data_IF_313165799339
#
_entry.id   IF_313165799339
#
_cell.length_a   1.000
_cell.length_b   1.000
_cell.length_c   1.000
_cell.angle_alpha   90.00
_cell.angle_beta   90.00
_cell.angle_gamma   90.00
#
_symmetry.space_group_name_H-M   'P 1'
#
loop_
_entity.id
_entity.type
_entity.pdbx_description
1 polymer ?
#
# COMPACT_ATOMS: atom_id res chain seq x y z
N UNK A 1 34.88 61.86 3.22
CA UNK A 1 34.88 60.70 4.37
C UNK A 1 33.64 60.33 4.67
N UNK A 2 32.42 61.30 3.91
CA UNK A 2 31.17 61.37 4.76
C UNK A 2 30.23 60.78 3.24
N UNK A 3 30.86 60.62 2.09
CA UNK A 3 30.02 60.01 0.69
C UNK A 3 29.88 58.25 0.87
N UNK A 4 31.07 58.07 1.51
CA UNK A 4 31.16 56.32 1.33
C UNK A 4 30.35 55.71 2.07
N UNK A 5 30.05 56.15 3.69
CA UNK A 5 29.49 55.77 4.37
C UNK A 5 28.05 55.37 4.11
N UNK A 6 27.38 56.53 3.28
CA UNK A 6 25.58 56.61 2.82
C UNK A 6 25.42 55.25 1.62
N UNK A 7 26.43 54.69 0.68
CA UNK A 7 26.40 53.61 -0.03
C UNK A 7 26.59 52.70 0.38
N UNK A 8 27.42 52.39 1.74
CA UNK A 8 27.21 51.03 2.32
C UNK A 8 26.03 50.65 3.30
N UNK A 9 25.81 51.72 3.79
CA UNK A 9 24.15 51.36 4.40
C UNK A 9 23.15 51.41 3.60
N UNK A 10 23.05 52.07 2.22
CA UNK A 10 21.92 51.65 1.59
C UNK A 10 21.91 50.40 0.66
N UNK A 11 23.04 49.61 0.41
CA UNK A 11 23.44 48.05 -0.13
C UNK A 11 23.32 46.98 1.28
N UNK A 12 23.70 47.27 2.29
CA UNK A 12 23.15 46.25 3.41
C UNK A 12 21.36 46.67 3.79
N UNK A 13 20.96 47.43 3.75
CA UNK A 13 19.50 47.45 4.23
C UNK A 13 18.92 46.70 2.86
N UNK A 14 19.42 47.32 1.42
CA UNK A 14 18.61 46.24 -0.05
C UNK A 14 18.94 44.34 -0.03
N UNK A 15 20.06 44.14 0.77
CA UNK A 15 20.08 42.51 0.88
C UNK A 15 19.16 41.98 2.21
N UNK A 16 19.52 42.87 3.03
CA UNK A 16 18.46 42.87 4.28
C UNK A 16 16.71 42.10 4.53
N UNK A 17 16.56 43.36 3.12
CA UNK A 17 15.12 43.32 2.36
C UNK A 17 14.25 42.69 1.58
N UNK A 18 15.98 41.96 1.15
CA UNK A 18 15.58 40.69 0.29
C UNK A 18 15.34 39.09 0.54
N UNK A 19 15.76 39.34 1.73
CA UNK A 19 15.68 37.99 2.43
C UNK A 19 14.58 38.07 3.56
N UNK A 20 13.56 38.71 3.25
CA UNK A 20 12.15 38.84 4.63
C UNK A 20 11.16 38.35 3.12
N UNK A 21 11.27 38.08 2.29
CA UNK A 21 9.91 37.64 1.52
C UNK A 21 10.17 36.14 1.16
N UNK A 22 11.34 35.33 1.82
CA UNK A 22 10.72 34.05 1.76
C UNK A 22 9.04 33.52 2.40
N UNK A 23 8.07 33.64 1.69
CA UNK A 23 7.09 33.12 2.08
C UNK A 23 6.89 31.71 2.34
N UNK A 24 6.42 30.98 3.16
CA UNK A 24 6.64 29.97 2.96
C UNK A 24 6.07 28.95 1.87
N UNK A 25 6.25 28.50 0.87
CA UNK A 25 6.08 28.26 0.06
C UNK A 25 5.37 26.73 0.12
N UNK A 26 4.08 27.02 0.57
CA UNK A 26 3.21 25.92 0.48
C UNK A 26 3.98 24.43 -0.34
N UNK A 27 4.79 23.18 -0.14
CA UNK A 27 4.97 22.44 -1.19
C UNK A 27 4.04 21.98 -1.73
N UNK A 28 3.13 21.56 -1.58
CA UNK A 28 1.78 21.28 -2.22
C UNK A 28 0.46 22.02 -1.97
N UNK A 29 0.03 22.32 -3.36
CA UNK A 29 -1.14 23.35 -3.21
C UNK A 29 -2.72 22.18 -3.67
N UNK A 30 -2.71 21.63 -2.66
CA UNK A 30 -3.61 20.62 -2.76
C UNK A 30 -5.38 21.17 -2.70
N UNK A 31 -5.85 21.35 -4.14
CA UNK A 31 -6.94 22.08 -4.53
C UNK A 31 -8.11 20.30 -4.25
N UNK A 32 -9.23 20.81 -3.57
CA UNK A 32 -10.58 20.11 -3.68
C UNK A 32 -11.53 20.36 -4.80
N UNK A 33 -11.53 19.71 -5.72
CA UNK A 33 -12.68 19.81 -6.58
C UNK A 33 -13.32 19.01 -6.36
N UNK A 34 -14.95 19.70 -6.84
CA UNK A 34 -16.34 19.08 -6.16
C UNK A 34 -16.98 18.86 -7.92
N UNK A 35 -17.72 17.77 -8.17
CA UNK A 35 -18.38 18.10 -9.31
C UNK A 35 -20.04 18.46 -9.30
N UNK A 36 -20.64 19.15 -10.22
CA UNK A 36 -21.96 19.19 -9.78
C UNK A 36 -22.63 17.75 -9.21
N UNK A 37 -22.49 16.44 -9.54
CA UNK A 37 -23.36 15.50 -9.17
C UNK A 37 -22.48 15.39 -7.41
N UNK A 38 -21.37 16.23 -6.85
CA UNK A 38 -21.20 15.83 -5.47
C UNK A 38 -19.57 14.88 -5.56
N UNK A 39 -19.04 14.32 -6.65
CA UNK A 39 -17.85 13.84 -6.58
C UNK A 39 -16.65 14.44 -6.34
N UNK A 40 -15.68 14.46 -5.35
CA UNK A 40 -14.88 15.01 -5.24
C UNK A 40 -13.63 14.07 -4.88
N UNK A 41 -12.85 14.93 -6.43
CA UNK A 41 -11.30 14.59 -6.29
C UNK A 41 -9.92 15.66 -5.63
N UNK A 42 -9.05 15.24 -5.08
CA UNK A 42 -7.97 15.60 -4.96
C UNK A 42 -7.16 16.24 -6.10
N UNK A 43 -6.97 17.51 -6.48
CA UNK A 43 -5.86 17.82 -7.84
C UNK A 43 -4.68 19.02 -7.17
N UNK A 44 -3.56 18.79 -7.70
CA UNK A 44 -2.61 19.20 -7.98
C UNK A 44 -2.67 19.76 -9.53
N UNK A 45 -2.81 20.81 -9.38
CA UNK A 45 -2.94 21.60 -11.33
C UNK A 45 -0.78 21.99 -11.31
N UNK A 46 -0.66 21.52 -12.44
CA UNK A 46 1.14 21.37 -12.66
C UNK A 46 0.60 21.75 -14.60
N UNK A 47 0.97 22.58 -14.91
CA UNK A 47 1.03 23.06 -16.44
C UNK A 47 2.54 23.13 -17.22
N UNK A 48 3.57 22.56 -15.82
CA UNK A 48 4.79 22.39 -16.73
C UNK A 48 5.33 21.46 -17.81
N UNK A 49 4.24 20.51 -17.70
CA UNK A 49 4.07 19.26 -18.44
C UNK A 49 2.96 18.91 -19.01
N UNK A 50 2.65 18.52 -20.02
CA UNK A 50 1.30 18.12 -21.31
C UNK A 50 0.92 16.76 -20.53
N UNK A 51 0.85 16.39 -19.37
CA UNK A 51 0.36 15.46 -19.05
C UNK A 51 -0.61 15.19 -17.98
N UNK A 52 -1.65 14.59 -17.84
CA UNK A 52 -2.77 14.22 -16.54
C UNK A 52 -2.05 12.95 -16.07
N UNK A 53 -2.47 12.70 -14.41
CA UNK A 53 -2.21 11.33 -13.96
C UNK A 53 -3.56 11.60 -12.68
N UNK A 54 -4.26 10.26 -13.29
CA UNK A 54 -5.08 10.01 -12.17
C UNK A 54 -5.22 8.47 -11.32
N UNK A 55 -5.26 8.91 -10.51
CA UNK A 55 -5.69 7.46 -9.35
C UNK A 55 -7.02 7.50 -8.66
N UNK A 56 -7.27 6.43 -9.08
CA UNK A 56 -9.38 6.12 -8.33
C UNK A 56 -8.86 5.00 -7.30
N UNK A 57 -9.26 5.31 -6.59
CA UNK A 57 -9.56 3.76 -4.98
C UNK A 57 -11.59 3.29 -4.98
N UNK A 58 -11.57 2.54 -4.46
CA UNK A 58 -12.76 1.77 -4.59
C UNK A 58 -12.68 1.19 -3.50
N UNK A 59 -13.82 1.47 -2.34
CA UNK A 59 -13.94 0.50 -1.29
C UNK A 59 -14.50 -0.74 -1.32
N UNK A 60 -13.11 -1.78 -2.41
CA UNK A 60 -14.12 -3.58 -2.87
C UNK A 60 -12.56 -3.95 -2.95
N UNK A 61 -12.38 -5.04 -3.25
CA UNK A 61 -11.00 -5.77 -2.97
C UNK A 61 -11.42 -7.53 -2.91
N UNK A 62 -10.32 -8.04 -2.61
CA UNK A 62 -10.31 -9.70 -2.49
C UNK A 62 -11.06 -9.84 -1.49
N UNK A 63 -11.02 -8.93 -0.59
CA UNK A 63 -11.74 -9.59 1.13
C UNK A 63 -12.83 -9.25 0.69
N UNK A 64 -13.65 -9.04 -0.31
CA UNK A 64 -15.15 -8.72 -0.50
C UNK A 64 -15.59 -10.44 -1.64
N UNK A 65 -14.30 -11.16 -2.22
CA UNK A 65 -14.59 -12.40 -3.22
C UNK A 65 -15.56 -13.30 -2.12
N UNK A 66 -16.48 -13.88 -2.98
CA UNK A 66 -17.22 -14.88 -2.59
C UNK A 66 -16.14 -16.38 -1.84
N UNK A 67 -16.28 -17.30 -1.44
CA UNK A 67 -15.31 -18.18 -0.73
C UNK A 67 -15.18 -19.03 -1.64
N UNK A 68 -15.73 -19.16 -2.55
CA UNK A 68 -15.77 -20.52 -3.60
C UNK A 68 -14.95 -19.70 -4.66
N UNK A 69 -14.69 -17.99 -4.99
CA UNK A 69 -14.72 -17.48 -6.19
C UNK A 69 -13.55 -16.57 -5.62
N UNK A 70 -12.38 -16.89 -4.72
CA UNK A 70 -11.39 -16.47 -4.39
C UNK A 70 -10.68 -15.58 -5.79
N UNK A 71 -9.99 -14.89 -6.12
CA UNK A 71 -9.34 -13.82 -7.10
C UNK A 71 -10.05 -13.59 -7.71
N UNK A 72 -11.40 -13.18 -7.82
CA UNK A 72 -12.43 -12.64 -8.73
C UNK A 72 -12.25 -11.33 -8.22
N UNK A 73 -11.85 -10.51 -7.58
CA UNK A 73 -11.28 -8.95 -7.56
C UNK A 73 -10.40 -8.86 -8.57
N UNK A 74 -9.44 -9.55 -8.47
CA UNK A 74 -8.13 -9.80 -8.98
C UNK A 74 -8.12 -9.90 -10.56
N UNK A 75 -9.00 -10.78 -11.29
CA UNK A 75 -9.37 -11.09 -12.51
C UNK A 75 -10.42 -10.15 -13.27
N UNK A 76 -11.44 -9.52 -12.53
CA UNK A 76 -12.01 -8.55 -12.66
C UNK A 76 -10.91 -7.25 -13.07
N UNK A 77 -9.94 -6.84 -11.99
CA UNK A 77 -9.31 -5.51 -11.96
C UNK A 77 -8.47 -5.97 -13.49
N UNK A 78 -8.09 -7.47 -13.77
CA UNK A 78 -7.03 -7.50 -15.21
C UNK A 78 -7.66 -7.89 -16.03
N UNK A 79 -9.10 -7.55 -16.13
CA UNK A 79 -10.19 -8.09 -17.57
C UNK A 79 -10.94 -6.45 -17.79
N UNK A 80 -10.84 -5.88 -16.52
CA UNK A 80 -11.38 -3.77 -16.92
C UNK A 80 -11.07 -3.37 -18.66
N UNK A 81 -9.80 -3.60 -18.32
CA UNK A 81 -9.05 -2.41 -19.13
C UNK A 81 -9.40 -3.77 -20.58
N UNK A 82 -9.75 -5.02 -21.20
CA UNK A 82 -9.58 -6.06 -22.32
C UNK A 82 -11.19 -5.91 -22.99
N UNK A 83 -11.33 -4.64 -23.34
CA UNK A 83 -12.53 -4.57 -24.29
C UNK A 83 -13.59 -3.86 -23.57
N UNK A 84 -14.53 -2.67 -23.89
CA UNK A 84 -15.31 -1.96 -23.88
C UNK A 84 -16.23 -1.57 -24.95
N UNK A 85 -17.64 -1.24 -24.76
CA UNK A 85 -18.02 -0.49 -25.34
C UNK A 85 -18.21 -1.65 -26.78
N UNK A 86 -18.32 -0.80 -27.94
CA UNK A 86 -18.02 -1.72 -28.93
C UNK A 86 -16.72 -1.76 -29.62
N UNK A 87 -15.69 -1.87 -28.78
CA UNK A 87 -14.11 -1.68 -28.72
C UNK A 87 -13.99 -3.13 -28.27
N UNK A 88 -13.57 -4.29 -29.57
CA UNK A 88 -12.97 -5.50 -28.61
C UNK A 88 -11.60 -5.00 -27.90
N UNK A 89 -11.16 -6.55 -27.07
CA UNK A 89 -10.21 -6.41 -26.38
C UNK A 89 -8.95 -5.77 -27.21
N UNK A 90 -8.73 -6.40 -28.65
CA UNK A 90 -7.35 -5.82 -29.72
C UNK A 90 -7.83 -4.37 -29.78
N UNK A 91 -8.53 -3.83 -30.08
CA UNK A 91 -9.17 -2.54 -30.81
C UNK A 91 -8.92 -1.58 -29.39
N UNK A 92 -9.39 -1.80 -28.30
CA UNK A 92 -9.66 -1.48 -27.11
C UNK A 92 -7.70 -1.10 -26.55
N UNK A 93 -6.82 -1.89 -26.55
CA UNK A 93 -5.28 -1.81 -26.58
C UNK A 93 -4.67 -1.00 -27.55
N UNK A 94 -5.22 -1.37 -28.27
CA UNK A 94 -4.36 -0.21 -29.45
C UNK A 94 -5.09 0.82 -29.69
N UNK A 95 -6.12 1.25 -28.98
CA UNK A 95 -6.58 2.79 -28.94
C UNK A 95 -5.77 3.61 -27.82
N UNK A 96 -5.32 2.46 -26.93
CA UNK A 96 -4.73 2.86 -25.61
C UNK A 96 -3.00 3.27 -26.29
N UNK A 97 -2.95 2.44 -26.68
CA UNK A 97 -1.32 2.32 -27.76
C UNK A 97 -1.23 3.23 -28.20
N UNK A 98 -1.79 3.53 -29.28
CA UNK A 98 -1.96 4.72 -30.47
C UNK A 98 -1.69 6.10 -30.17
N UNK A 99 -2.84 6.49 -29.00
CA UNK A 99 -2.85 7.16 -28.11
C UNK A 99 -1.58 7.65 -27.10
N UNK A 100 -0.55 6.76 -27.15
CA UNK A 100 -0.14 6.43 -25.64
C UNK A 100 -0.91 6.76 -23.93
N UNK A 101 -2.28 6.60 -24.16
CA UNK A 101 -2.57 6.15 -22.61
C UNK A 101 -2.27 4.86 -21.87
N UNK A 102 -2.02 5.50 -20.70
CA UNK A 102 -1.78 4.22 -19.86
C UNK A 102 -2.70 4.20 -19.28
N UNK A 103 -3.52 2.75 -19.26
CA UNK A 103 -5.59 3.05 -18.53
C UNK A 103 -5.03 1.39 -18.02
N UNK A 104 -5.24 1.07 -16.52
CA UNK A 104 -5.12 -0.26 -15.85
C UNK A 104 -5.36 -0.05 -14.82
N UNK A 105 -6.52 -1.61 -14.16
CA UNK A 105 -6.78 -1.86 -12.86
C UNK A 105 -5.99 -2.65 -11.72
N UNK A 106 -5.94 -2.76 -10.74
CA UNK A 106 -5.53 -3.61 -9.61
C UNK A 106 -6.42 -3.72 -8.56
N UNK A 107 -6.76 -5.07 -8.25
CA UNK A 107 -7.17 -5.32 -7.13
C UNK A 107 -6.14 -5.50 -5.70
N UNK A 108 -6.52 -4.67 -4.89
CA UNK A 108 -5.87 -4.93 -3.33
C UNK A 108 -6.72 -6.28 -2.61
N UNK A 109 -5.95 -6.12 -1.28
CA UNK A 109 -7.16 -6.86 -0.35
C UNK A 109 -8.71 -6.47 0.14
N UNK A 110 -8.63 -4.68 0.04
CA UNK A 110 -9.59 -4.11 1.01
C UNK A 110 -9.85 -3.02 -0.50
N UNK A 111 -8.89 -2.28 -1.36
CA UNK A 111 -9.51 -1.52 -2.35
C UNK A 111 -9.19 -1.96 -4.01
N UNK A 112 -9.84 -1.49 -4.91
CA UNK A 112 -9.71 -1.65 -5.92
C UNK A 112 -9.20 -0.38 -6.27
N UNK A 113 -8.27 0.04 -7.33
CA UNK A 113 -7.56 0.63 -7.78
C UNK A 113 -7.76 1.02 -9.34
N UNK A 114 -7.56 2.28 -9.83
CA UNK A 114 -7.61 2.06 -11.39
C UNK A 114 -6.62 3.50 -11.60
N UNK A 115 -6.37 3.60 -12.71
CA UNK A 115 -4.93 4.40 -12.76
C UNK A 115 -5.02 4.96 -14.48
N UNK A 116 -4.91 6.45 -14.35
CA UNK A 116 -4.84 6.78 -15.88
C UNK A 116 -3.64 7.41 -15.76
N UNK A 117 -2.82 7.16 -17.57
CA UNK A 117 -1.98 8.73 -17.73
C UNK A 117 -2.01 8.55 -18.68
N UNK A 118 -1.95 10.03 -19.61
CA UNK A 118 -2.31 10.18 -20.65
C UNK A 118 -1.44 12.07 -20.98
N UNK A 119 -1.11 11.89 -22.30
CA UNK A 119 -0.75 13.41 -22.50
C UNK A 119 -2.12 14.23 -22.62
N UNK A 120 -2.33 15.69 -22.46
CA UNK A 120 -3.32 16.66 -22.27
C UNK A 120 -3.79 16.48 -23.34
N UNK A 121 -3.47 16.04 -24.67
CA UNK A 121 -3.99 16.32 -26.11
C UNK A 121 -4.69 14.64 -26.21
N UNK A 122 -4.54 13.72 -25.40
CA UNK A 122 -5.37 13.09 -25.62
C UNK A 122 -6.29 12.34 -24.46
N UNK A 123 -6.12 13.19 -23.61
CA UNK A 123 -7.44 13.37 -22.39
C UNK A 123 -8.63 12.79 -22.45
N UNK A 124 -9.15 13.48 -23.42
CA UNK A 124 -10.81 13.00 -23.93
C UNK A 124 -11.45 12.39 -23.84
N UNK A 125 -9.86 11.39 -25.33
CA UNK A 125 -10.27 9.71 -25.36
C UNK A 125 -9.82 8.79 -24.04
N UNK A 126 -8.81 9.75 -23.22
CA UNK A 126 -8.06 8.54 -22.45
C UNK A 126 -9.66 8.71 -20.70
N UNK A 127 -10.34 9.63 -20.84
CA UNK A 127 -11.74 9.48 -20.00
C UNK A 127 -13.01 8.69 -20.50
N UNK A 128 -12.95 9.02 -22.02
CA UNK A 128 -13.89 8.10 -22.51
C UNK A 128 -13.60 6.75 -22.05
N UNK A 129 -12.30 5.91 -22.48
CA UNK A 129 -11.95 4.88 -22.00
C UNK A 129 -12.01 4.36 -20.87
N UNK A 130 -11.91 5.10 -19.93
CA UNK A 130 -12.59 5.14 -18.82
C UNK A 130 -13.17 4.90 -18.48
N UNK A 131 -14.60 5.95 -18.83
CA UNK A 131 -16.06 5.46 -18.29
C UNK A 131 -16.30 4.33 -19.36
N UNK A 132 -16.04 3.79 -20.45
CA UNK A 132 -16.64 2.57 -21.13
C UNK A 132 -15.87 1.69 -20.36
N UNK A 133 -14.75 1.60 -19.99
CA UNK A 133 -14.42 0.18 -19.03
C UNK A 133 -15.17 -0.09 -17.55
N UNK A 134 -15.25 1.74 -16.97
CA UNK A 134 -15.87 1.48 -15.98
C UNK A 134 -17.86 0.91 -16.15
N UNK A 135 -18.04 1.54 -17.18
CA UNK A 135 -19.38 1.40 -17.32
C UNK A 135 -20.33 -0.04 -18.27
N UNK A 136 -19.34 -0.24 -19.40
CA UNK A 136 -19.69 -1.20 -20.24
C UNK A 136 -18.31 -2.10 -20.50
N UNK A 137 -17.94 -2.80 -19.57
CA UNK A 137 -17.11 -3.65 -19.83
C UNK A 137 -17.27 -4.88 -20.15
N UNK A 138 -17.08 -5.23 -21.60
CA UNK A 138 -17.56 -6.58 -22.62
C UNK A 138 -16.96 -7.80 -21.91
N UNK A 139 -15.73 -7.83 -21.02
CA UNK A 139 -16.13 -9.35 -20.65
C UNK A 139 -15.74 -10.77 -21.63
N UNK A 140 -15.54 -10.47 -22.78
CA UNK A 140 -15.75 -11.32 -23.70
C UNK A 140 -14.86 -12.42 -23.40
N UNK A 141 -15.14 -13.80 -23.71
CA UNK A 141 -15.04 -15.42 -23.13
C UNK A 141 -13.66 -15.22 -23.77
N UNK A 142 -13.29 -14.93 -24.84
CA UNK A 142 -11.03 -15.28 -25.04
C UNK A 142 -10.58 -13.99 -24.41
N UNK A 143 -10.97 -13.19 -24.20
CA UNK A 143 -10.15 -12.39 -23.17
C UNK A 143 -9.83 -12.28 -21.99
N UNK A 144 -11.13 -13.32 -21.24
CA UNK A 144 -11.41 -13.40 -19.99
C UNK A 144 -10.51 -14.73 -20.02
N UNK A 145 -10.68 -15.52 -20.65
CA UNK A 145 -9.96 -17.01 -20.44
C UNK A 145 -8.22 -17.00 -20.52
N UNK A 146 -7.45 -15.75 -21.41
CA UNK A 146 -6.25 -15.37 -21.49
C UNK A 146 -5.96 -14.82 -20.34
N UNK A 147 -6.39 -13.98 -19.69
CA UNK A 147 -5.97 -13.47 -18.76
C UNK A 147 -6.10 -14.38 -17.17
N UNK A 148 -7.34 -15.36 -17.29
CA UNK A 148 -7.37 -16.15 -16.63
C UNK A 148 -5.96 -17.57 -16.65
N UNK A 149 -5.73 -17.79 -17.59
CA UNK A 149 -4.70 -18.36 -17.81
C UNK A 149 -3.40 -17.95 -17.25
N UNK A 150 -3.40 -16.41 -17.12
CA UNK A 150 -2.07 -15.92 -16.78
C UNK A 150 -2.25 -15.67 -15.56
N UNK A 151 -3.26 -15.51 -14.89
CA UNK A 151 -3.25 -15.76 -13.57
C UNK A 151 -2.72 -16.66 -12.28
N UNK A 152 -3.83 -17.59 -13.43
CA UNK A 152 -3.26 -19.36 -13.01
C UNK A 152 -1.51 -19.69 -13.01
N UNK A 153 -1.25 -18.99 -14.11
CA UNK A 153 0.61 -19.63 -14.22
C UNK A 153 1.06 -18.79 -13.24
N UNK A 154 0.52 -17.39 -12.73
CA UNK A 154 1.31 -16.82 -11.93
C UNK A 154 1.25 -17.45 -10.20
N UNK A 155 0.15 -17.87 -10.21
CA UNK A 155 -0.51 -18.55 -8.54
C UNK A 155 0.41 -19.72 -8.70
N UNK A 156 0.80 -20.85 -9.84
CA UNK A 156 1.42 -22.16 -9.95
C UNK A 156 2.68 -21.42 -9.72
N UNK A 157 3.72 -20.43 -10.29
CA UNK A 157 4.83 -19.99 -9.99
C UNK A 157 4.72 -19.41 -8.29
N UNK A 158 4.37 -18.97 -7.96
CA UNK A 158 4.15 -18.34 -6.39
C UNK A 158 3.79 -19.19 -5.48
N UNK A 159 2.81 -20.41 -5.83
CA UNK A 159 3.08 -21.82 -5.32
C UNK A 159 4.28 -22.31 -4.93
N UNK A 160 5.00 -22.24 -5.34
CA UNK A 160 6.76 -23.00 -5.80
C UNK A 160 7.55 -22.08 -4.85
N UNK A 161 7.18 -21.18 -5.02
CA UNK A 161 8.38 -19.67 -4.54
C UNK A 161 8.30 -20.25 -2.50
N UNK A 162 9.45 -20.35 -1.83
CA UNK A 162 9.46 -20.90 -0.47
C UNK A 162 9.12 -19.39 0.17
N UNK A 163 9.15 -18.07 -0.32
CA UNK A 163 8.75 -16.68 0.48
C UNK A 163 7.14 -16.67 0.42
N UNK A 164 6.83 -16.67 -0.79
CA UNK A 164 5.23 -16.61 -1.14
C UNK A 164 4.11 -17.70 -0.53
N UNK A 165 5.16 -19.06 -0.14
CA UNK A 165 4.24 -20.07 0.54
C UNK A 165 4.03 -19.73 1.63
N UNK A 166 5.08 -19.23 2.48
CA UNK A 166 5.69 -19.09 4.04
C UNK A 166 4.54 -17.89 4.06
N UNK A 167 4.69 -16.92 3.54
CA UNK A 167 3.93 -15.40 3.75
C UNK A 167 2.16 -16.25 3.61
N UNK A 168 1.27 -16.89 2.62
CA UNK A 168 0.55 -17.08 2.29
C UNK A 168 -0.19 -18.10 3.56
N UNK A 169 0.54 -19.06 4.10
CA UNK A 169 0.25 -20.20 5.40
C UNK A 169 0.08 -19.02 6.76
N UNK A 170 1.38 -18.30 6.72
CA UNK A 170 1.38 -17.48 8.27
C UNK A 170 -0.09 -16.39 7.94
N UNK A 171 -0.59 -16.03 6.73
CA UNK A 171 -1.78 -15.17 6.93
C UNK A 171 -3.22 -16.13 6.88
N UNK A 172 -3.36 -17.21 6.79
CA UNK A 172 -4.00 -18.42 7.29
C UNK A 172 -4.26 -18.40 8.52
N UNK A 173 -3.25 -18.77 9.51
CA UNK A 173 -2.79 -18.96 10.68
C UNK A 173 -3.06 -17.93 11.49
N UNK A 174 -2.98 -16.72 11.01
CA UNK A 174 -3.55 -15.45 11.71
C UNK A 174 -4.99 -15.00 11.35
N UNK A 175 -5.29 -15.49 10.34
CA UNK A 175 -6.70 -15.39 9.85
C UNK A 175 -7.77 -16.29 9.52
N UNK A 176 -7.80 -17.60 10.31
CA UNK A 176 -8.31 -18.83 9.91
C UNK A 176 -10.01 -19.08 9.20
N UNK A 177 -10.64 -17.93 9.31
CA UNK A 177 -12.44 -17.98 8.84
C UNK A 177 -12.20 -16.41 8.77
N UNK A 178 -11.46 -15.67 8.35
CA UNK A 178 -11.13 -14.26 7.64
C UNK A 178 -11.19 -14.35 6.49
N UNK A 179 -11.66 -13.10 5.79
CA UNK A 179 -10.84 -12.74 4.33
C UNK A 179 -9.44 -12.63 4.27
N UNK A 180 -8.46 -12.05 5.16
CA UNK A 180 -7.42 -11.67 5.43
C UNK A 180 -6.94 -13.33 5.33
N UNK A 181 -7.03 -13.86 5.67
CA UNK A 181 -6.53 -15.18 5.62
C UNK A 181 -6.57 -16.08 4.34
N UNK A 182 -7.22 -15.72 3.19
CA UNK A 182 -7.43 -15.95 1.60
C UNK A 182 -6.48 -15.61 1.05
N UNK A 183 -6.20 -16.30 -0.44
CA UNK A 183 -5.53 -15.76 -0.97
C UNK A 183 -5.95 -14.54 -1.91
N UNK A 184 -5.28 -13.56 -1.95
CA UNK A 184 -5.31 -12.26 -2.39
C UNK A 184 -5.84 -12.71 -4.29
N UNK A 185 -4.97 -13.79 -5.28
CA UNK A 185 -4.86 -13.99 -6.56
C UNK A 185 -5.95 -15.32 -6.61
N UNK A 186 -6.55 -15.68 -5.74
CA UNK A 186 -7.59 -17.19 -5.88
C UNK A 186 -6.58 -18.23 -5.86
N UNK A 187 -7.07 -19.44 -6.24
CA UNK A 187 -6.48 -21.03 -6.14
C UNK A 187 -7.00 -20.94 -7.61
N UNK A 188 -5.76 -21.94 -7.93
CA UNK A 188 -6.09 -22.85 -9.01
C UNK A 188 -7.60 -23.12 -9.53
N UNK A 189 -8.39 -23.18 -8.67
CA UNK A 189 -9.36 -24.14 -8.37
C UNK A 189 -10.60 -22.84 -8.53
N UNK A 190 -10.55 -21.85 -7.36
CA UNK A 190 -11.25 -20.75 -7.45
C UNK A 190 -11.52 -19.87 -8.62
N UNK A 191 -10.16 -19.82 -8.77
CA UNK A 191 -10.49 -18.95 -10.34
C UNK A 191 -10.96 -19.55 -11.96
N UNK A 192 -11.08 -21.06 -11.78
CA UNK A 192 -11.10 -21.71 -12.83
C UNK A 192 -12.49 -21.23 -12.77
N UNK A 193 -13.71 -21.33 -11.76
CA UNK A 193 -14.87 -21.69 -11.49
C UNK A 193 -15.87 -19.97 -11.97
N UNK A 194 -14.78 -18.66 -11.96
CA UNK A 194 -15.28 -17.47 -12.52
C UNK A 194 -15.57 -16.91 -13.86
N UNK A 195 -16.94 -16.81 -13.97
CA UNK A 195 -16.94 -16.60 -15.04
C UNK A 195 -17.43 -14.64 -15.30
N UNK A 196 -17.89 -14.52 -16.65
CA UNK A 196 -18.01 -13.21 -16.99
C UNK A 196 -19.27 -12.86 -16.46
N UNK A 197 -20.14 -13.28 -16.04
CA UNK A 197 -21.49 -12.46 -15.25
C UNK A 197 -21.02 -12.38 -14.11
N UNK A 198 -20.09 -13.16 -13.10
CA UNK A 198 -19.27 -13.09 -11.84
C UNK A 198 -18.74 -11.53 -11.96
N UNK A 199 -17.93 -11.50 -13.18
CA UNK A 199 -17.33 -10.18 -12.97
C UNK A 199 -17.95 -8.94 -13.52
N UNK A 200 -19.05 -9.04 -14.18
CA UNK A 200 -20.22 -8.08 -14.24
C UNK A 200 -20.91 -7.80 -12.77
N UNK A 201 -21.97 -9.05 -11.88
CA UNK A 201 -21.83 -8.80 -10.77
C UNK A 201 -21.24 -8.16 -9.53
N UNK A 202 -20.03 -8.75 -9.80
CA UNK A 202 -19.10 -8.09 -8.96
C UNK A 202 -18.20 -6.50 -9.20
N UNK A 203 -18.49 -6.12 -10.33
CA UNK A 203 -17.93 -4.69 -10.89
C UNK A 203 -19.14 -3.84 -10.43
N UNK A 204 -20.85 -4.37 -11.07
CA UNK A 204 -21.89 -3.56 -10.83
C UNK A 204 -21.76 -3.39 -9.26
N UNK A 205 -21.55 -4.16 -8.06
CA UNK A 205 -21.83 -4.07 -6.78
C UNK A 205 -20.25 -3.81 -6.16
N UNK A 206 -19.36 -3.46 -6.36
CA UNK A 206 -18.35 -2.38 -5.42
C UNK A 206 -17.49 -1.40 -5.98
N UNK A 207 -17.82 -1.24 -7.51
CA UNK A 207 -17.48 0.17 -8.52
C UNK A 207 -18.74 0.76 -8.02
N UNK A 208 -18.78 1.76 -7.29
CA UNK A 208 -19.59 2.65 -6.55
C UNK A 208 -18.62 4.36 -6.17
N UNK A 209 -19.94 5.29 -6.10
CA UNK A 209 -19.87 6.15 -5.12
C UNK A 209 -19.02 6.62 -4.16
N UNK A 210 -19.62 5.47 -3.42
CA UNK A 210 -19.60 5.49 -1.84
C UNK A 210 -18.05 4.78 -1.61
N UNK A 211 -17.22 5.61 -0.49
CA UNK A 211 -15.81 5.45 -0.77
C UNK A 211 -14.81 5.88 -1.55
N UNK A 212 -15.61 5.97 -2.84
CA UNK A 212 -14.35 6.71 -3.79
C UNK A 212 -13.51 7.73 -3.22
N UNK A 213 -12.35 7.62 -3.62
CA UNK A 213 -11.42 8.32 -3.38
C UNK A 213 -10.13 8.93 -4.80
N UNK A 214 -10.20 10.09 -5.27
CA UNK A 214 -9.80 10.07 -6.46
C UNK A 214 -8.34 11.47 -6.28
N UNK A 215 -7.44 11.05 -7.03
CA UNK A 215 -6.48 11.72 -6.74
C UNK A 215 -5.99 12.27 -8.36
N UNK A 216 -5.54 13.55 -8.67
CA UNK A 216 -5.56 13.90 -9.34
C UNK A 216 -4.34 14.99 -9.67
N UNK A 217 -3.16 14.71 -10.94
CA UNK A 217 -2.08 15.77 -11.37
C UNK A 217 -1.74 15.53 -12.49
N UNK A 218 -1.52 17.50 -12.86
CA UNK A 218 -1.27 17.97 -14.67
C UNK A 218 -2.00 18.92 -14.98
N UNK A 219 -1.81 18.58 -16.27
CA UNK A 219 -1.88 19.79 -17.11
C UNK A 219 -3.94 19.76 -17.28
N UNK A 220 -4.86 19.94 -16.46
CA UNK A 220 -6.09 20.00 -16.16
C UNK A 220 -6.60 21.08 -15.30
N UNK A 221 -7.43 22.35 -15.89
CA UNK A 221 -8.30 23.35 -14.97
C UNK A 221 -8.88 22.33 -13.46
N UNK A 222 -9.18 22.42 -12.68
CA UNK A 222 -10.03 22.49 -11.98
C UNK A 222 -12.14 22.46 -12.06
N UNK A 223 -11.89 23.21 -13.41
CA UNK A 223 -13.72 23.57 -13.90
C UNK A 223 -13.79 22.19 -15.04
N UNK A 224 -12.50 22.10 -15.70
CA UNK A 224 -12.12 21.10 -16.29
C UNK A 224 -12.78 19.51 -15.79
N UNK A 225 -11.77 19.27 -15.05
CA UNK A 225 -11.61 18.20 -13.69
C UNK A 225 -13.26 17.98 -13.66
N UNK A 226 -13.97 18.89 -12.62
CA UNK A 226 -15.48 18.37 -12.15
C UNK A 226 -16.22 18.47 -13.53
N UNK A 227 -15.98 18.38 -14.76
CA UNK A 227 -16.75 18.58 -15.73
C UNK A 227 -16.38 16.38 -16.14
N UNK A 228 -14.73 16.32 -16.28
CA UNK A 228 -14.70 15.31 -16.06
C UNK A 228 -15.29 13.94 -15.80
N UNK A 229 -15.17 14.53 -13.95
CA UNK A 229 -15.50 13.91 -12.58
C UNK A 229 -17.50 13.37 -12.93
N UNK A 230 -17.96 14.49 -13.72
CA UNK A 230 -19.35 13.83 -13.98
C UNK A 230 -19.44 12.87 -15.34
N UNK A 231 -18.70 13.20 -15.58
CA UNK A 231 -19.01 12.14 -17.01
C UNK A 231 -17.95 10.76 -17.20
N UNK A 232 -17.23 10.64 -16.37
CA UNK A 232 -16.46 9.57 -15.68
C UNK A 232 -17.47 8.32 -14.81
N UNK A 233 -18.06 9.32 -13.75
CA UNK A 233 -18.41 8.50 -11.98
C UNK A 233 -19.74 8.83 -11.82
N UNK A 234 -20.51 9.95 -12.56
CA UNK A 234 -21.97 10.29 -12.24
C UNK A 234 -22.99 8.76 -12.13
N UNK A 235 -23.10 7.95 -12.76
CA UNK A 235 -23.52 7.12 -13.41
C UNK A 235 -23.30 5.80 -12.35
N UNK A 236 -21.83 5.78 -11.62
CA UNK A 236 -21.92 4.87 -10.75
C UNK A 236 -22.95 4.68 -9.91
N UNK A 237 -23.26 3.34 -9.13
CA UNK A 237 -24.34 3.37 -8.27
C UNK A 237 -23.53 4.20 -7.09
N UNK A 238 -24.56 5.42 -6.15
CA UNK A 238 -24.72 5.71 -5.00
C UNK A 238 -23.74 4.96 -4.19
N UNK A 239 -24.16 3.68 -3.77
CA UNK A 239 -23.73 3.06 -2.75
C UNK A 239 -23.38 1.78 -3.16
N UNK A 240 -22.07 0.89 -2.67
CA UNK A 240 -21.43 -0.85 -2.60
C UNK A 240 -22.84 -1.58 -2.26
N UNK A 241 -22.90 -2.35 -2.89
CA UNK A 241 -23.81 -3.86 -2.46
C UNK A 241 -23.10 -4.98 -2.01
N UNK A 242 -21.55 -4.87 -2.28
CA UNK A 242 -20.94 -5.56 -1.69
C UNK A 242 -21.01 -6.13 0.03
N UNK A 243 -20.95 -7.78 0.37
CA UNK A 243 -21.02 -7.90 1.91
C UNK A 243 -20.18 -6.89 2.67
N UNK A 244 -20.50 -6.40 3.99
CA UNK A 244 -19.37 -5.98 4.44
C UNK A 244 -18.12 -6.67 4.92
N UNK A 245 -17.14 -6.55 5.37
CA UNK A 245 -15.87 -7.30 5.97
C UNK A 245 -15.76 -6.84 7.36
N UNK A 246 -15.72 -7.97 8.09
CA UNK A 246 -16.06 -7.89 9.73
C UNK A 246 -14.36 -7.13 9.74
N UNK A 247 -14.57 -6.37 11.20
CA UNK A 247 -13.28 -6.37 12.01
C UNK A 247 -12.72 -7.61 12.31
N UNK A 248 -11.30 -7.52 12.51
CA UNK A 248 -10.42 -8.81 13.25
C UNK A 248 -9.25 -8.47 13.08
N UNK A 249 -9.08 -8.59 14.83
CA UNK A 249 -7.26 -8.67 15.16
C UNK A 249 -6.81 -10.28 14.54
N UNK A 250 -5.78 -9.70 14.37
CA UNK A 250 -4.88 -11.39 13.97
C UNK A 250 -4.53 -12.43 15.14
N UNK A 251 -4.49 -13.40 15.25
CA UNK A 251 -4.40 -14.21 16.28
C UNK A 251 -2.66 -14.24 16.41
N UNK A 252 -2.57 -13.54 17.62
CA UNK A 252 -1.38 -13.47 18.49
C UNK A 252 -0.93 -14.04 19.46
N UNK A 253 -0.39 -15.15 19.23
CA UNK A 253 -0.58 -16.69 19.93
C UNK A 253 1.49 -17.27 20.73
N UNK A 254 1.46 -16.05 20.04
CA UNK A 254 3.11 -16.68 19.84
C UNK A 254 3.90 -17.70 19.52
N UNK A 255 3.37 -18.82 19.30
CA UNK A 255 3.51 -19.84 18.93
C UNK A 255 4.40 -19.54 17.44
N UNK A 256 5.64 -20.40 17.65
CA UNK A 256 6.39 -21.11 16.77
C UNK A 256 5.41 -22.26 15.43
N UNK A 257 5.37 -22.43 14.17
CA UNK A 257 4.95 -22.89 13.58
C UNK A 257 6.17 -23.43 12.38
N UNK A 258 6.65 -24.76 12.15
CA UNK A 258 7.29 -25.10 11.10
C UNK A 258 6.36 -25.89 10.11
N UNK A 259 6.81 -25.71 9.03
CA UNK A 259 6.71 -26.32 7.52
C UNK A 259 7.48 -27.09 7.15
N UNK A 260 7.55 -28.67 6.89
CA UNK A 260 8.62 -28.86 6.82
C UNK A 260 8.65 -28.93 5.33
N UNK A 261 9.78 -28.49 4.69
CA UNK A 261 10.13 -28.49 3.19
C UNK A 261 11.41 -28.30 2.94
N UNK A 262 12.06 -29.48 1.89
CA UNK A 262 13.59 -29.62 1.73
C UNK A 262 14.05 -28.05 1.15
N UNK A 263 14.10 -27.63 1.67
CA UNK A 263 15.31 -26.66 1.09
C UNK A 263 16.46 -26.08 2.44
N UNK A 264 17.51 -25.26 1.20
CA UNK A 264 18.88 -24.87 2.09
C UNK A 264 18.58 -23.84 2.56
N UNK A 265 17.99 -23.31 2.68
CA UNK A 265 17.57 -21.98 3.97
C UNK A 265 15.89 -21.98 4.69
N UNK A 266 15.75 -21.78 5.79
CA UNK A 266 14.76 -21.48 6.26
C UNK A 266 13.80 -20.12 6.10
N UNK A 267 13.00 -19.65 5.12
CA UNK A 267 12.16 -18.67 5.31
C UNK A 267 11.06 -18.59 6.93
N UNK A 268 11.51 -17.74 6.76
CA UNK A 268 11.09 -17.03 8.61
C UNK A 268 10.07 -15.78 8.57
N UNK A 269 8.35 -16.03 8.56
CA UNK A 269 8.19 -14.90 8.44
C UNK A 269 7.02 -14.91 9.90
N UNK A 270 6.70 -13.60 10.69
CA UNK A 270 6.50 -13.19 11.91
C UNK A 270 5.65 -11.97 12.15
N UNK A 271 5.09 -12.14 13.18
CA UNK A 271 4.21 -10.68 12.94
C UNK A 271 3.51 -10.89 14.47
N UNK A 272 2.04 -9.94 14.70
CA UNK A 272 1.50 -9.60 15.66
C UNK A 272 0.37 -8.49 15.10
N UNK A 273 -0.47 -8.51 16.21
CA UNK A 273 -1.42 -7.51 15.98
C UNK A 273 -0.79 -6.12 15.58
N UNK A 274 -1.35 -5.29 15.10
CA UNK A 274 -0.74 -3.92 14.92
C UNK A 274 -1.27 -2.63 15.83
N UNK A 275 -1.06 -1.35 15.20
CA UNK A 275 -1.73 -0.11 15.28
C UNK A 275 -2.31 0.05 13.90
N UNK A 276 -3.55 0.46 14.23
CA UNK A 276 -4.29 0.72 12.93
C UNK A 276 -4.16 2.29 12.61
N UNK A 277 -4.18 2.55 11.47
CA UNK A 277 -4.18 3.66 10.94
C UNK A 277 -4.59 5.02 11.85
N UNK A 278 -5.91 5.07 11.98
CA UNK A 278 -6.32 5.73 12.61
C UNK A 278 -6.18 6.16 14.16
N UNK A 279 -5.52 5.16 14.68
CA UNK A 279 -5.02 5.48 15.99
C UNK A 279 -4.29 6.51 16.47
N UNK A 280 -4.60 7.31 17.29
CA UNK A 280 -3.66 8.27 18.15
C UNK A 280 -1.92 8.34 18.02
N UNK A 281 -1.39 6.55 18.48
CA UNK A 281 -0.18 6.52 18.48
C UNK A 281 0.47 5.76 16.94
N UNK A 282 -0.11 5.64 15.83
CA UNK A 282 0.05 5.19 14.76
C UNK A 282 0.94 5.93 14.14
N UNK A 283 1.84 6.86 14.30
CA UNK A 283 2.52 7.81 13.64
C UNK A 283 3.69 7.72 14.79
N UNK A 284 3.74 7.02 16.30
CA UNK A 284 4.81 6.93 17.42
C UNK A 284 5.30 5.72 17.56
N UNK A 285 4.44 4.50 16.34
CA UNK A 285 4.97 3.38 15.89
C UNK A 285 5.38 3.07 14.83
N UNK A 286 5.32 4.40 13.93
CA UNK A 286 5.99 4.56 12.68
C UNK A 286 7.57 4.88 12.86
N UNK A 287 7.92 5.87 14.09
CA UNK A 287 8.92 5.94 14.16
C UNK A 287 9.37 4.52 15.00
N UNK A 288 9.13 3.83 16.06
CA UNK A 288 9.50 2.55 16.76
C UNK A 288 10.18 2.14 15.82
N UNK A 289 9.01 1.20 14.19
CA UNK A 289 9.05 0.70 13.04
C UNK A 289 10.73 0.85 12.69
N UNK A 290 10.79 2.36 12.18
CA UNK A 290 11.76 2.82 11.70
C UNK A 290 13.30 2.44 12.96
N UNK A 291 12.96 2.43 13.76
CA UNK A 291 14.23 2.45 14.85
C UNK A 291 14.58 0.37 14.53
N UNK A 292 13.53 0.31 14.42
CA UNK A 292 13.93 -1.58 14.72
C UNK A 292 14.51 -2.25 13.54
N UNK A 293 13.55 -1.98 12.56
CA UNK A 293 13.58 -1.94 11.01
C UNK A 293 14.18 -1.39 9.54
N UNK A 294 13.83 -0.19 10.03
CA UNK A 294 13.73 1.20 8.85
C UNK A 294 14.94 1.26 8.25
N UNK A 295 15.90 0.03 7.56
CA UNK A 295 16.58 0.29 6.84
C UNK A 295 18.40 -0.12 7.57
N UNK A 296 19.11 0.28 7.03
CA UNK A 296 20.43 0.00 7.42
C UNK A 296 20.97 -0.14 8.73
N UNK A 297 20.88 0.60 9.51
CA UNK A 297 21.51 1.33 10.92
C UNK A 297 20.35 0.28 11.99
N UNK A 298 19.47 -0.19 11.43
CA UNK A 298 17.82 -0.21 12.25
C UNK A 298 18.75 -1.32 12.96
N UNK A 299 17.88 -1.84 14.16
CA UNK A 299 18.02 -2.90 15.90
C UNK A 299 18.34 -4.35 15.10
N UNK A 300 17.59 -4.48 14.02
CA UNK A 300 17.09 -5.73 13.42
C UNK A 300 18.47 -6.03 12.62
N UNK A 301 18.75 -5.01 11.33
CA UNK A 301 19.76 -5.10 10.17
C UNK A 301 20.99 -5.16 11.21
N UNK A 302 21.50 -4.55 11.67
CA UNK A 302 22.59 -4.66 12.44
C UNK A 302 22.92 -5.71 13.64
N UNK A 303 21.65 -6.40 13.96
CA UNK A 303 22.07 -7.29 15.14
C UNK A 303 22.22 -9.19 13.83
N UNK A 304 20.73 -8.87 12.81
CA UNK A 304 21.43 -9.98 12.26
C UNK A 304 21.94 -10.57 11.23
N UNK A 305 22.38 -9.16 10.25
CA UNK A 305 23.08 -9.27 9.28
C UNK A 305 24.28 -8.52 9.53
N UNK A 306 24.56 -7.42 10.26
CA UNK A 306 25.83 -6.77 10.17
C UNK A 306 26.94 -7.71 11.41
N UNK A 307 26.11 -7.75 12.36
CA UNK A 307 27.40 -8.43 13.17
C UNK A 307 27.68 -9.95 13.17
N UNK A 308 26.10 -10.51 12.82
CA UNK A 308 26.62 -12.01 13.04
C UNK A 308 26.30 -12.76 11.88
N UNK A 309 26.06 -11.92 10.56
CA UNK A 309 25.61 -12.52 9.48
C UNK A 309 24.69 -13.57 8.85
N UNK A 310 23.40 -13.58 9.59
CA UNK A 310 23.07 -14.47 9.80
C UNK A 310 22.04 -14.77 8.47
N UNK A 311 21.37 -13.28 8.08
CA UNK A 311 20.88 -13.35 6.82
C UNK A 311 21.31 -12.36 5.91
N UNK A 312 21.16 -12.25 4.66
CA UNK A 312 21.37 -11.23 3.84
C UNK A 312 20.02 -10.47 3.69
N UNK A 313 18.92 -10.22 4.52
CA UNK A 313 18.15 -9.25 4.95
C UNK A 313 17.27 -9.80 5.75
N UNK A 314 16.32 -8.48 6.70
CA UNK A 314 15.40 -8.88 7.48
C UNK A 314 14.80 -7.78 7.69
N UNK A 315 13.50 -7.55 7.60
CA UNK A 315 12.62 -6.50 7.41
C UNK A 315 11.43 -6.98 8.48
N UNK A 316 11.40 -5.85 9.11
CA UNK A 316 9.79 -5.77 9.91
C UNK A 316 8.72 -4.54 9.41
N UNK A 317 7.63 -4.50 9.18
CA UNK A 317 6.71 -2.81 9.13
C UNK A 317 5.50 -2.79 10.00
N UNK A 318 4.95 -1.77 10.05
CA UNK A 318 3.46 -1.84 10.36
C UNK A 318 2.56 -1.91 9.05
N UNK A 319 1.53 -2.86 8.89
CA UNK A 319 0.57 -3.28 7.66
C UNK A 319 -0.58 -3.05 8.35
N UNK A 320 -1.08 -1.78 8.43
CA UNK A 320 -2.57 -1.30 8.69
C UNK A 320 -3.59 -2.25 7.45
N UNK A 321 -4.34 -2.22 7.80
CA UNK A 321 -5.83 -2.74 6.36
C UNK A 321 -7.02 -2.27 6.97
N UNK A 322 -8.15 -2.31 6.54
CA UNK A 322 -9.12 -1.44 6.49
C UNK A 322 -9.95 -2.24 7.78
N UNK A 323 -9.56 -3.40 8.02
CA UNK A 323 -10.64 -4.44 9.17
C UNK A 323 -9.94 -4.79 10.14
N UNK A 324 -7.97 -4.54 10.12
CA UNK A 324 -7.50 -5.23 10.94
C UNK A 324 -5.94 -4.14 10.30
N UNK A 325 -4.99 -4.87 12.08
CA UNK A 325 -4.26 -3.75 11.95
C UNK A 325 -2.78 -5.42 12.17
N UNK A 326 -1.43 -5.06 11.51
CA UNK A 326 -0.62 -6.02 11.97
C UNK A 326 0.88 -5.25 12.17
N UNK A 327 1.53 -5.70 12.44
CA UNK A 327 3.11 -5.58 12.61
C UNK A 327 3.64 -7.05 11.39
N UNK A 328 4.38 -6.65 10.71
CA UNK A 328 4.70 -7.83 9.84
C UNK A 328 6.10 -7.98 9.11
N UNK A 329 6.84 -9.06 9.54
CA UNK A 329 8.31 -9.11 9.32
C UNK A 329 8.61 -10.70 8.30
N UNK A 330 10.14 -10.49 7.51
CA UNK A 330 10.50 -11.62 6.99
C UNK A 330 11.62 -11.69 6.89
N UNK A 331 12.31 -12.78 7.37
CA UNK A 331 13.67 -13.24 6.61
C UNK A 331 14.10 -14.38 6.71
N UNK A 332 15.32 -14.75 6.07
CA UNK A 332 15.57 -16.10 4.91
C UNK A 332 17.11 -16.45 5.79
N UNK A 333 17.04 -17.59 6.22
CA UNK A 333 18.76 -18.12 7.10
C UNK A 333 18.84 -19.51 7.16
N UNK A 334 20.47 -19.82 6.95
CA UNK A 334 20.44 -21.02 6.65
C UNK A 334 19.84 -21.67 8.16
N UNK A 335 19.21 -23.43 7.27
CA UNK A 335 18.65 -24.28 8.58
C UNK A 335 19.17 -24.18 9.74
N UNK A 336 20.51 -24.45 10.12
CA UNK A 336 21.09 -24.50 11.43
C UNK A 336 21.21 -22.92 12.42
N UNK A 337 20.56 -21.97 11.33
CA UNK A 337 20.77 -20.57 12.09
C UNK A 337 19.65 -19.98 12.44
N UNK A 338 18.52 -21.06 12.13
CA UNK A 338 16.67 -20.29 12.06
C UNK A 338 16.74 -20.19 13.91
N UNK A 339 16.98 -20.72 14.40
CA UNK A 339 16.84 -20.40 16.41
C UNK A 339 17.43 -19.35 16.44
N UNK A 340 18.68 -19.33 16.20
CA UNK A 340 19.56 -18.07 16.95
C UNK A 340 18.58 -17.00 16.58
N UNK A 341 18.25 -16.79 15.00
CA UNK A 341 17.28 -16.02 14.12
C UNK A 341 16.30 -14.99 14.80
N UNK A 342 15.28 -16.17 15.25
CA UNK A 342 14.41 -16.20 16.30
C UNK A 342 14.31 -15.56 17.18
N UNK A 343 15.54 -15.88 18.16
CA UNK A 343 15.85 -16.03 19.29
C UNK A 343 16.32 -14.27 19.32
N UNK A 344 16.92 -13.53 18.06
CA UNK A 344 17.40 -11.99 18.32
C UNK A 344 15.98 -11.57 18.20
N UNK A 345 15.37 -11.63 16.96
CA UNK A 345 13.97 -10.74 17.02
C UNK A 345 13.16 -10.97 17.69
N UNK A 346 13.38 -11.88 18.83
CA UNK A 346 12.52 -11.72 20.25
C UNK A 346 13.09 -10.63 21.30
N UNK A 347 14.57 -10.70 21.12
CA UNK A 347 15.31 -10.45 22.24
C UNK A 347 15.07 -9.22 21.66
N UNK A 348 14.95 -8.48 20.26
CA UNK A 348 15.29 -6.58 20.10
C UNK A 348 13.84 -6.70 20.31
N UNK A 349 12.55 -7.10 20.31
CA UNK A 349 11.37 -6.96 20.82
C UNK A 349 11.04 -6.35 22.07
N UNK A 350 11.78 -7.25 22.74
CA UNK A 350 12.04 -6.91 24.21
C UNK A 350 12.52 -5.89 24.79
N UNK A 351 13.79 -6.19 24.01
CA UNK A 351 14.36 -4.76 24.16
C UNK A 351 13.82 -2.93 24.32
N UNK A 352 13.40 -3.40 23.48
CA UNK A 352 12.48 -2.29 22.78
C UNK A 352 10.90 -1.70 23.74
N UNK A 353 10.50 -2.84 23.97
CA UNK A 353 9.50 -2.99 24.90
C UNK A 353 10.00 -2.30 26.60
N UNK A 354 11.60 -3.02 27.02
CA UNK A 354 11.79 -2.73 28.50
C UNK A 354 12.32 -1.57 28.16
N UNK A 355 13.09 -0.97 27.33
CA UNK A 355 14.20 0.12 27.80
C UNK A 355 13.60 1.24 26.35
N UNK A 356 12.94 0.83 25.60
CA UNK A 356 12.66 2.27 24.61
C UNK A 356 13.36 2.14 23.62
N UNK A 357 13.24 3.25 23.16
CA UNK A 357 14.45 3.90 22.13
C UNK A 357 15.33 4.95 22.76
N UNK A 358 16.61 5.14 22.43
CA UNK A 358 17.25 5.82 22.95
C UNK A 358 17.51 7.35 21.79
N UNK A 359 17.99 8.55 22.63
CA UNK A 359 17.96 9.47 22.08
C UNK A 359 18.12 10.04 20.45
N UNK A 360 19.25 9.47 20.32
CA UNK A 360 19.34 9.12 19.05
C UNK A 360 18.75 8.60 18.35
N UNK A 361 18.26 7.83 18.20
CA UNK A 361 17.55 6.74 17.76
C UNK A 361 15.92 7.36 17.33
N UNK A 362 15.51 8.24 18.48
CA UNK A 362 14.80 9.29 18.02
C UNK A 362 14.75 10.27 17.19
N UNK A 363 16.20 10.73 17.39
CA UNK A 363 16.53 11.91 15.82
C UNK A 363 16.67 11.49 14.75
N UNK A 364 17.31 10.29 14.78
CA UNK A 364 17.72 9.91 13.38
C UNK A 364 16.70 9.59 12.94
N UNK A 365 15.42 8.53 13.79
CA UNK A 365 14.32 8.10 12.68
C UNK A 365 13.42 9.34 12.38
N UNK A 366 13.06 10.48 13.09
CA UNK A 366 12.46 11.75 13.03
C UNK A 366 12.76 12.27 11.80
N UNK A 367 13.83 12.28 11.41
CA UNK A 367 15.11 13.13 10.56
C UNK A 367 15.09 11.96 9.18
N UNK A 368 14.67 10.88 9.17
CA UNK A 368 14.44 10.03 8.30
C UNK A 368 13.09 9.70 7.73
N UNK A 369 11.73 9.94 8.72
CA UNK A 369 10.67 9.92 8.50
C UNK A 369 10.05 11.29 7.58
N UNK A 370 10.74 12.38 7.85
CA UNK A 370 10.43 14.02 7.69
C UNK A 370 11.13 13.52 6.16
N UNK A 371 12.16 13.47 6.28
CA UNK A 371 13.30 14.25 5.13
C UNK A 371 12.95 13.16 3.85
N UNK A 372 12.28 11.57 3.80
CA UNK A 372 12.21 10.72 2.88
C UNK A 372 10.92 10.71 2.46
N UNK A 373 9.91 11.55 3.16
CA UNK A 373 8.53 11.94 2.88
C UNK A 373 8.27 12.69 1.05
N UNK A 374 9.17 13.85 0.86
CA UNK A 374 9.01 14.66 -0.36
C UNK A 374 9.62 13.42 -1.28
N UNK A 375 10.09 11.99 -1.24
CA UNK A 375 10.85 11.35 -2.14
C UNK A 375 9.58 10.92 -3.14
N UNK A 376 7.94 10.53 -2.23
CA UNK A 376 6.95 10.15 -2.66
C UNK A 376 6.35 10.76 -3.78
N UNK A 377 6.71 12.35 -4.11
CA UNK A 377 6.35 13.20 -4.84
C UNK A 377 6.82 12.97 -6.00
N UNK A 378 7.36 12.09 -6.62
CA UNK A 378 8.78 11.89 -7.63
C UNK A 378 7.98 12.07 -9.31
N UNK A 379 6.77 11.76 -9.78
CA UNK A 379 6.29 11.78 -10.68
C UNK A 379 4.97 12.20 -10.82
N UNK A 380 3.77 12.28 -11.65
CA UNK A 380 2.75 12.56 -11.41
C UNK A 380 1.85 11.64 -11.37
N UNK A 381 2.30 10.03 -11.74
CA UNK A 381 1.15 8.78 -11.19
C UNK A 381 1.77 8.65 -9.59
N UNK A 382 2.81 8.84 -9.46
CA UNK A 382 2.97 8.97 -7.89
C UNK A 382 2.29 9.81 -6.66
N UNK A 383 2.39 10.93 -7.21
CA UNK A 383 1.42 12.33 -6.88
C UNK A 383 -0.13 11.84 -6.69
N UNK A 384 -0.34 11.83 -7.81
CA UNK A 384 -1.89 10.88 -7.98
C UNK A 384 -2.20 9.74 -6.90
N UNK A 385 -1.00 8.99 -6.77
CA UNK A 385 -1.66 7.88 -5.68
C UNK A 385 -1.62 8.21 -4.38
N UNK A 386 -0.15 9.42 -4.34
CA UNK A 386 -0.35 9.86 -3.14
C UNK A 386 -2.24 10.57 -2.40
N UNK A 387 -2.44 11.21 -3.29
CA UNK A 387 -3.51 11.94 -3.36
C UNK A 387 -4.93 11.02 -2.85
N UNK A 388 -4.87 10.34 -3.63
CA UNK A 388 -5.79 9.12 -4.08
C UNK A 388 -6.12 8.56 -2.41
N UNK A 389 -4.78 8.19 -1.97
CA UNK A 389 -4.16 7.31 -0.62
C UNK A 389 -4.89 8.14 0.29
N UNK A 390 -4.26 9.96 0.43
CA UNK A 390 -4.36 10.29 2.10
C UNK A 390 -6.00 11.11 1.69
N UNK A 391 -6.91 11.27 0.86
CA UNK A 391 -8.37 11.31 0.84
C UNK A 391 -9.17 9.66 1.30
N UNK A 392 -8.28 8.36 0.86
CA UNK A 392 -9.25 7.23 0.96
C UNK A 392 -9.11 7.27 2.92
N UNK A 393 -7.75 7.65 3.52
CA UNK A 393 -7.40 7.63 4.73
C UNK A 393 -7.82 8.50 5.48
N UNK A 394 -8.99 9.71 5.53
CA UNK A 394 -9.63 10.63 5.66
C UNK A 394 -8.48 11.63 6.39
N UNK A 395 -7.72 11.38 5.69
CA UNK A 395 -6.72 12.52 6.00
C UNK A 395 -7.28 14.12 5.03
N UNK A 396 -6.67 15.40 5.75
CA UNK A 396 -6.83 16.55 5.27
C UNK A 396 -6.06 16.56 4.07
N UNK A 397 -6.38 17.44 2.77
CA UNK A 397 -5.25 18.51 2.09
C UNK A 397 -3.92 19.13 2.69
N UNK A 398 -3.94 19.41 3.74
CA UNK A 398 -2.70 19.93 4.33
C UNK A 398 -2.16 18.85 4.91
N UNK A 399 -2.18 17.33 4.92
CA UNK A 399 -1.90 16.73 5.23
C UNK A 399 -0.20 16.95 5.16
N UNK A 400 0.32 17.03 4.15
CA UNK A 400 2.05 16.69 3.58
C UNK A 400 2.62 17.96 4.42
N UNK A 401 2.01 19.03 4.55
CA UNK A 401 2.17 19.96 5.25
C UNK A 401 2.11 19.82 6.87
N UNK A 402 1.38 19.46 7.36
CA UNK A 402 1.40 19.20 9.18
C UNK A 402 2.14 17.84 9.49
N UNK A 403 2.16 16.93 8.51
CA UNK A 403 3.41 15.97 8.89
C UNK A 403 4.32 15.89 9.71
N UNK A 404 5.48 16.46 9.06
CA UNK A 404 6.35 16.85 10.30
C UNK A 404 6.04 17.02 11.64
N UNK A 405 4.98 17.89 11.67
CA UNK A 405 4.91 18.18 13.23
C UNK A 405 3.65 17.39 13.98
N UNK A 406 3.21 16.21 13.23
CA UNK A 406 2.38 15.31 13.75
C UNK A 406 3.77 14.43 14.13
N UNK A 407 4.65 14.00 13.98
CA UNK A 407 5.77 13.26 13.67
C UNK A 407 6.50 13.68 15.26
N UNK A 408 7.09 15.39 14.72
CA UNK A 408 7.52 15.75 16.07
C UNK A 408 7.00 15.73 17.06
N UNK A 409 5.68 15.82 17.17
CA UNK A 409 4.77 15.81 18.67
C UNK A 409 5.20 14.80 19.65
N UNK A 410 6.14 13.78 19.25
CA UNK A 410 5.66 12.59 19.85
C UNK A 410 7.20 12.76 20.88
N UNK A 411 7.30 12.52 22.34
CA UNK A 411 8.44 12.45 23.21
C UNK A 411 9.08 11.33 23.21
N UNK A 412 9.70 11.30 23.88
CA UNK A 412 10.58 10.14 24.55
C UNK A 412 9.46 9.00 25.29
N UNK A 413 8.91 9.82 26.24
CA UNK A 413 8.25 9.13 27.17
C UNK A 413 6.54 8.48 26.77
N UNK A 414 6.48 9.47 25.37
CA UNK A 414 5.43 8.50 24.22
C UNK A 414 5.57 7.15 23.45
N UNK A 415 7.17 7.37 23.37
CA UNK A 415 7.84 6.53 22.74
C UNK A 415 8.00 5.02 23.28
N UNK A 416 8.14 5.34 24.76
CA UNK A 416 8.07 4.50 25.75
C UNK A 416 6.77 3.79 25.92
N UNK A 417 5.98 4.56 26.54
CA UNK A 417 4.53 3.57 26.38
C UNK A 417 4.26 2.98 25.17
N UNK A 418 4.11 3.81 23.79
CA UNK A 418 3.92 3.26 22.55
C UNK A 418 4.84 1.67 22.25
N UNK A 419 6.34 1.69 23.04
CA UNK A 419 6.92 0.54 22.70
C UNK A 419 6.44 -0.88 23.27
N UNK A 420 5.58 -0.01 24.70
CA UNK A 420 5.15 -1.43 25.78
C UNK A 420 4.20 -1.53 25.15
N UNK A 421 2.98 -0.92 24.58
CA UNK A 421 2.14 -1.39 23.63
C UNK A 421 2.21 -2.10 22.85
N UNK A 422 3.36 -1.96 22.03
CA UNK A 422 3.01 -2.62 20.49
C UNK A 422 4.21 -3.89 20.33
N UNK A 423 5.72 -3.80 21.20
CA UNK A 423 6.56 -4.60 21.25
C UNK A 423 6.10 -5.87 21.98
N UNK A 424 5.01 -6.64 22.21
CA UNK A 424 4.84 -7.69 23.07
C UNK A 424 5.66 -8.59 22.37
N UNK A 425 6.31 -9.51 22.91
CA UNK A 425 7.10 -10.50 22.25
C UNK A 425 6.67 -11.72 22.42
N UNK A 426 5.79 -12.04 23.85
CA UNK A 426 5.13 -12.95 23.77
C UNK A 426 3.95 -12.98 22.63
N UNK A 427 3.89 -12.48 21.82
CA UNK A 427 2.62 -12.63 20.94
C UNK A 427 3.50 -12.44 19.79
N UNK A 428 4.96 -12.63 19.75
CA UNK A 428 5.11 -12.84 17.99
C UNK A 428 4.92 -14.35 17.65
N UNK A 429 4.41 -14.55 16.62
CA UNK A 429 4.06 -15.26 16.38
C UNK A 429 4.95 -15.73 14.93
N UNK A 430 5.52 -17.33 14.66
CA UNK A 430 6.31 -17.50 13.83
C UNK A 430 5.59 -18.65 12.73
N UNK A 431 5.70 -18.29 11.47
CA UNK A 431 5.96 -19.50 10.44
C UNK A 431 7.30 -19.59 9.48
N UNK A 432 7.31 -21.03 10.01
CA UNK A 432 9.00 -20.89 9.41
C UNK A 432 8.63 -22.18 8.42
N UNK A 433 9.12 -22.08 7.12
CA UNK A 433 9.38 -22.78 5.98
C UNK A 433 10.30 -23.22 6.26
N UNK A 434 10.71 -25.22 6.02
CA UNK A 434 12.36 -25.15 5.92
C UNK A 434 12.84 -26.51 7.09
N UNK A 435 13.94 -26.77 6.91
CA UNK A 435 14.16 -28.00 8.06
C UNK A 435 14.98 -26.88 9.13
N UNK A 436 14.20 -26.43 10.08
CA UNK A 436 15.13 -25.40 10.90
C UNK A 436 15.49 -26.69 12.27
N UNK A 437 16.68 -26.59 12.42
CA UNK A 437 17.41 -27.07 13.98
C UNK A 437 16.99 -26.63 14.87
N UNK A 438 16.75 -26.99 15.92
CA UNK A 438 16.90 -26.95 17.03
C UNK A 438 15.46 -25.96 17.52
N UNK A 439 14.55 -26.10 16.92
CA UNK A 439 13.42 -25.27 17.04
C UNK A 439 11.99 -26.17 17.85
N UNK A 440 11.84 -25.75 18.94
CA UNK A 440 11.49 -26.69 19.49
C UNK A 440 9.62 -26.28 19.02
N UNK A 441 9.20 -27.20 18.09
CA UNK A 441 8.18 -27.12 17.34
C UNK A 441 7.12 -27.70 18.28
N UNK A 442 5.89 -26.57 18.44
CA UNK A 442 4.54 -26.00 19.18
C UNK A 442 3.41 -26.76 18.31
N UNK A 443 3.56 -26.87 17.20
CA UNK A 443 3.08 -27.72 16.71
C UNK A 443 3.80 -28.30 15.14
N UNK A 444 3.87 -29.02 14.59
CA UNK A 444 4.37 -29.43 13.34
C UNK A 444 2.61 -29.45 12.55
N UNK A 445 2.59 -28.53 11.55
CA UNK A 445 1.66 -29.11 10.83
C UNK A 445 2.24 -29.79 10.07
N UNK A 446 1.11 -30.85 9.11
CA UNK A 446 1.28 -32.07 8.80
C UNK A 446 2.27 -31.35 7.05
N UNK A 447 2.80 -31.53 6.58
CA UNK A 447 3.16 -31.38 5.30
C UNK A 447 1.51 -31.35 4.48
N UNK A 448 1.30 -30.41 3.63
CA UNK A 448 0.08 -30.34 3.11
C UNK A 448 0.90 -30.93 1.61
N UNK A 449 0.52 -32.40 0.95
CA UNK A 449 1.11 -32.95 0.20
C UNK A 449 -0.28 -32.68 -0.91
N UNK A 450 -0.20 -31.60 -2.11
CA UNK A 450 -0.56 -31.60 -3.07
C UNK A 450 -0.91 -30.71 -3.69
#
# INVERSE_FOLDING_TARGET
>A
MLIACRTTILRTALVVGLLLTAWPGHAFDIQKVTSPSGITAWLIEDHSNPVIAMEMIFDAGAANDPTDKEGLANLLASTLDEGAGELSSTDFQSALSEKSISLYFRAGTDRFRGIVSTLTANSDTAFEMLRLALHQPRFEAAAVDRIRAQIMAKIRSDTQQPQSRAWRLWLQELFPSHPYGRPRDGTLESVARIDSDDLRRFAKAGLSRQGLSIGVVGDISAERLARVLDQVFADLPAQSSLPPVADQQPISDGQIRVIDQDIPQSVIVFGHAGIAWGDPDYFGAALLMQIVSGGFQSRLVQEVRVKRGLAYGISASLFPRDHSAMVIGSTATRNAKARETVEIIRAQWRKMAEQGPTASEITDAKSYLIGAFPLRFTDSPAIARSLAGFQHLGLGPDYPNQRAAMINRFTADDLKRIARRLFQEENLTFTILGRPQDIPTGSRAKSATQ
#
